data_IF_678584073769
#
_entry.id   IF_678584073769
#
_cell.length_a   1.000
_cell.length_b   1.000
_cell.length_c   1.000
_cell.angle_alpha   90.00
_cell.angle_beta   90.00
_cell.angle_gamma   90.00
#
_symmetry.space_group_name_H-M   'P 1'
#
loop_
_entity.id
_entity.type
_entity.pdbx_description
1 polymer ?
#
# COMPACT_ATOMS: atom_id res chain seq x y z
N UNK A 1 -6.77 8.74 -0.51
CA UNK A 1 -5.93 8.31 -1.48
C UNK A 1 -5.66 9.06 -2.95
N UNK A 2 -6.25 10.35 -2.62
CA UNK A 2 -6.31 11.14 -3.57
C UNK A 2 -5.45 12.32 -3.76
N UNK A 3 -4.68 12.32 -3.06
CA UNK A 3 -4.28 13.97 -3.13
C UNK A 3 -2.42 13.38 -3.43
N UNK A 4 -2.46 12.32 -3.73
CA UNK A 4 -0.58 12.41 -4.97
C UNK A 4 -0.40 12.14 -6.36
N UNK A 5 -1.80 12.12 -6.78
CA UNK A 5 -2.09 12.64 -8.43
C UNK A 5 -1.15 13.71 -9.05
N UNK A 6 -1.53 14.88 -8.09
CA UNK A 6 -1.57 16.03 -8.26
C UNK A 6 0.35 16.44 -8.23
N UNK A 7 0.71 15.86 -7.75
CA UNK A 7 2.12 16.58 -7.51
C UNK A 7 2.82 15.77 -8.99
N UNK A 8 2.70 15.36 -10.00
CA UNK A 8 3.00 14.65 -11.01
C UNK A 8 3.31 15.02 -12.42
N UNK A 9 1.91 16.34 -12.52
CA UNK A 9 1.54 17.01 -13.72
C UNK A 9 3.15 18.17 -13.75
N UNK A 10 3.83 18.18 -12.93
CA UNK A 10 4.63 19.41 -12.66
C UNK A 10 5.93 18.82 -13.67
N UNK A 11 6.05 17.64 -13.42
CA UNK A 11 7.50 16.96 -13.91
C UNK A 11 7.60 16.96 -15.24
N UNK A 12 6.49 17.13 -16.01
CA UNK A 12 6.61 16.96 -17.33
C UNK A 12 6.91 18.59 -17.82
N UNK A 13 7.15 19.68 -17.90
CA UNK A 13 7.94 20.48 -17.55
C UNK A 13 8.75 21.10 -17.50
N UNK A 14 9.53 20.26 -16.97
CA UNK A 14 10.98 21.03 -16.53
C UNK A 14 12.21 20.24 -16.64
N UNK A 15 12.27 19.14 -17.96
CA UNK A 15 13.48 18.93 -18.44
C UNK A 15 14.62 19.89 -19.29
N UNK A 16 14.94 21.04 -19.23
CA UNK A 16 15.90 21.91 -19.80
C UNK A 16 17.48 21.38 -19.28
N UNK A 17 17.71 21.03 -20.48
CA UNK A 17 19.64 20.31 -20.36
C UNK A 17 20.21 20.62 -19.19
N UNK A 18 20.43 19.58 -18.61
CA UNK A 18 22.25 19.64 -17.98
C UNK A 18 22.97 18.74 -18.54
N UNK A 19 24.10 19.69 -18.92
CA UNK A 19 25.16 19.47 -19.47
C UNK A 19 26.06 19.16 -18.66
N UNK A 20 26.36 17.56 -18.93
CA UNK A 20 27.02 16.97 -18.08
C UNK A 20 28.16 15.76 -18.85
N UNK A 21 29.20 15.54 -18.87
CA UNK A 21 29.90 14.73 -19.72
C UNK A 21 29.99 13.75 -19.09
N UNK A 22 29.33 12.41 -19.74
CA UNK A 22 29.19 11.15 -19.72
C UNK A 22 28.66 10.85 -20.84
N UNK A 23 29.53 9.38 -21.23
CA UNK A 23 29.33 8.52 -22.27
C UNK A 23 28.11 7.59 -22.12
N UNK A 24 27.29 7.55 -22.54
CA UNK A 24 26.71 7.07 -22.38
C UNK A 24 25.70 7.27 -23.78
N UNK A 25 25.52 6.10 -24.81
CA UNK A 25 24.49 6.40 -26.18
C UNK A 25 23.20 6.30 -25.78
N UNK A 26 22.89 8.26 -26.35
CA UNK A 26 21.80 8.75 -26.27
C UNK A 26 21.00 8.39 -27.49
N UNK A 27 20.08 7.26 -27.34
CA UNK A 27 19.36 7.23 -28.74
C UNK A 27 18.78 8.75 -28.83
N UNK A 28 19.30 9.17 -30.56
CA UNK A 28 18.67 10.69 -30.72
C UNK A 28 17.58 10.90 -31.44
N UNK A 29 16.78 10.78 -30.07
CA UNK A 29 15.23 10.84 -30.72
C UNK A 29 15.48 12.38 -30.77
N UNK A 30 14.65 13.20 -31.68
CA UNK A 30 14.44 14.11 -32.14
C UNK A 30 13.51 14.89 -30.82
N UNK A 31 13.69 16.43 -30.55
CA UNK A 31 13.17 16.89 -29.56
C UNK A 31 11.13 16.75 -29.93
N UNK A 32 10.44 16.85 -28.72
CA UNK A 32 8.99 16.41 -28.89
C UNK A 32 8.86 17.36 -29.28
N UNK A 33 7.50 17.80 -30.42
CA UNK A 33 7.35 18.94 -30.57
C UNK A 33 6.08 19.28 -29.63
N UNK A 34 5.60 20.27 -29.89
CA UNK A 34 4.32 21.35 -29.10
C UNK A 34 3.46 20.51 -29.08
N UNK A 35 3.25 20.31 -30.03
CA UNK A 35 1.59 19.20 -30.52
C UNK A 35 1.67 17.92 -29.65
N UNK A 36 3.00 16.91 -30.04
CA UNK A 36 3.01 15.79 -29.32
C UNK A 36 3.18 16.17 -27.36
N UNK A 37 3.26 17.00 -27.18
CA UNK A 37 3.65 17.76 -26.00
C UNK A 37 2.23 17.72 -25.45
N UNK A 38 1.43 18.22 -26.30
CA UNK A 38 -0.05 18.55 -26.16
C UNK A 38 -0.86 17.66 -25.76
N UNK A 39 -0.86 16.99 -26.88
CA UNK A 39 -0.89 15.45 -26.95
C UNK A 39 -1.47 14.64 -25.77
N UNK A 40 0.44 14.45 -25.07
CA UNK A 40 0.54 13.87 -24.02
C UNK A 40 -0.37 14.30 -22.89
N UNK A 41 -0.26 15.50 -22.41
CA UNK A 41 -0.99 16.18 -21.70
C UNK A 41 -2.73 15.54 -21.62
N UNK A 42 -3.08 15.81 -22.64
CA UNK A 42 -4.39 15.36 -22.92
C UNK A 42 -4.68 13.84 -22.60
N UNK A 43 -3.82 13.18 -23.17
CA UNK A 43 -3.33 11.58 -22.66
C UNK A 43 -3.94 11.02 -21.17
N UNK A 44 -2.84 11.97 -20.74
CA UNK A 44 -2.22 11.86 -19.19
C UNK A 44 -3.40 12.19 -18.25
N UNK A 45 -4.54 13.55 -19.10
CA UNK A 45 -5.58 14.21 -18.21
C UNK A 45 -6.67 12.96 -18.40
N UNK A 46 -6.95 11.96 -19.43
CA UNK A 46 -7.43 10.75 -19.71
C UNK A 46 -7.62 9.89 -18.69
N UNK A 47 -6.45 9.43 -18.59
CA UNK A 47 -5.53 8.01 -17.80
C UNK A 47 -5.93 8.51 -16.46
N UNK A 48 -5.75 9.49 -16.08
CA UNK A 48 -5.97 9.98 -14.74
C UNK A 48 -7.61 10.15 -14.24
N UNK A 49 -8.62 10.61 -14.90
CA UNK A 49 -9.97 10.60 -14.79
C UNK A 49 -9.98 9.16 -14.79
N UNK A 50 -10.09 8.07 -15.94
CA UNK A 50 -10.10 6.82 -15.59
C UNK A 50 -9.69 6.34 -14.34
N UNK A 51 -8.53 6.11 -14.14
CA UNK A 51 -7.96 5.53 -12.44
C UNK A 51 -9.04 6.67 -11.67
N UNK A 52 -9.53 7.48 -11.17
CA UNK A 52 -10.09 8.13 -10.05
C UNK A 52 -11.56 7.61 -10.50
N UNK A 53 -12.14 7.40 -11.73
CA UNK A 53 -13.11 6.82 -11.35
C UNK A 53 -13.18 4.92 -11.64
N UNK A 54 -12.24 4.51 -11.30
CA UNK A 54 -12.20 3.16 -10.86
C UNK A 54 -11.92 2.11 -12.42
N UNK A 55 -12.10 2.89 -13.31
CA UNK A 55 -11.88 2.37 -14.99
C UNK A 55 -10.53 1.90 -15.42
N UNK A 56 -9.96 0.86 -14.33
CA UNK A 56 -8.27 0.64 -14.44
C UNK A 56 -7.64 -0.06 -15.92
N UNK A 57 -8.86 -0.57 -16.56
CA UNK A 57 -8.75 -1.29 -17.98
C UNK A 57 -8.28 0.25 -18.97
N UNK A 58 -9.18 1.01 -18.85
CA UNK A 58 -9.15 2.36 -19.40
C UNK A 58 -7.79 3.22 -19.21
N UNK A 59 -7.72 3.32 -17.86
CA UNK A 59 -6.33 3.83 -17.26
C UNK A 59 -5.30 3.40 -17.82
N UNK A 60 -4.73 1.83 -17.64
CA UNK A 60 -3.71 1.40 -19.01
C UNK A 60 -3.41 1.28 -20.56
N UNK A 61 -5.13 1.21 -21.08
CA UNK A 61 -4.57 1.86 -22.45
C UNK A 61 -4.11 2.76 -22.16
N UNK A 62 -4.59 3.69 -21.91
CA UNK A 62 -4.29 5.32 -21.68
C UNK A 62 -2.71 5.82 -21.34
N UNK A 63 -2.45 5.13 -20.14
CA UNK A 63 -1.27 4.87 -19.93
C UNK A 63 -0.09 3.94 -20.87
N UNK A 64 -0.58 3.04 -21.46
CA UNK A 64 -0.07 2.35 -22.79
C UNK A 64 0.43 3.43 -23.84
N UNK A 65 -0.41 4.30 -24.32
CA UNK A 65 -0.43 4.68 -25.55
C UNK A 65 0.99 5.41 -25.10
N UNK A 66 1.06 6.57 -23.35
CA UNK A 66 1.71 7.41 -23.00
C UNK A 66 3.23 6.71 -23.20
N UNK A 67 3.30 5.52 -22.71
CA UNK A 67 4.77 4.28 -22.56
C UNK A 67 5.37 4.63 -23.77
N UNK A 68 4.40 4.09 -24.94
CA UNK A 68 4.75 4.12 -26.89
C UNK A 68 5.63 5.76 -27.02
N UNK A 69 4.46 6.66 -26.74
CA UNK A 69 4.86 7.63 -27.25
C UNK A 69 6.56 8.42 -26.59
N UNK A 70 6.15 8.14 -25.31
CA UNK A 70 7.49 8.55 -24.20
C UNK A 70 8.05 7.48 -23.63
N UNK A 71 8.95 6.80 -23.95
CA UNK A 71 8.96 5.68 -23.53
C UNK A 71 10.40 5.81 -22.35
N UNK A 72 10.80 7.30 -22.10
CA UNK A 72 11.98 7.91 -21.36
C UNK A 72 11.27 8.47 -20.07
N UNK A 73 9.97 8.28 -19.87
CA UNK A 73 9.33 9.08 -18.83
C UNK A 73 8.73 7.97 -17.47
N UNK A 74 9.43 7.61 -16.88
CA UNK A 74 9.75 7.39 -15.59
C UNK A 74 7.89 6.69 -14.82
N UNK A 75 7.29 8.30 -15.02
CA UNK A 75 5.99 8.36 -14.22
C UNK A 75 4.99 7.37 -15.62
N UNK A 76 5.14 7.16 -16.81
CA UNK A 76 3.90 6.55 -17.30
C UNK A 76 3.93 5.63 -17.19
N UNK A 77 5.08 4.78 -16.77
CA UNK A 77 5.48 3.25 -16.76
C UNK A 77 4.87 2.71 -15.16
N UNK A 78 5.60 3.85 -14.17
CA UNK A 78 4.72 3.55 -13.12
C UNK A 78 3.77 3.79 -12.69
N UNK A 79 2.42 4.83 -13.57
CA UNK A 79 1.04 4.66 -13.37
C UNK A 79 0.65 3.73 -14.07
N UNK A 80 1.06 3.14 -15.40
CA UNK A 80 0.94 1.93 -16.22
C UNK A 80 0.75 0.44 -14.90
N UNK A 81 1.73 0.71 -14.19
CA UNK A 81 2.19 -0.28 -12.90
C UNK A 81 0.60 -0.19 -12.41
N UNK A 82 0.17 0.48 -11.68
CA UNK A 82 -0.59 0.82 -10.83
C UNK A 82 -1.54 0.61 -11.20
N UNK A 83 -2.14 1.15 -12.04
CA UNK A 83 -3.46 0.17 -13.09
C UNK A 83 -3.18 -0.85 -13.36
N UNK A 84 -2.40 -1.75 -13.83
CA UNK A 84 -2.44 -3.28 -13.51
C UNK A 84 -2.29 -3.63 -12.35
N UNK A 85 -1.67 -3.34 -11.02
CA UNK A 85 -1.62 -3.81 -9.83
C UNK A 85 -3.34 -3.69 -9.55
N UNK A 86 -4.20 -2.88 -9.86
CA UNK A 86 -5.56 -2.57 -9.73
C UNK A 86 -6.33 -3.57 -10.09
N UNK A 87 -6.09 -4.17 -11.40
CA UNK A 87 -6.34 -5.29 -12.07
C UNK A 87 -5.71 -6.64 -11.32
N UNK A 88 -5.29 -6.59 -10.69
CA UNK A 88 -4.73 -7.94 -10.23
C UNK A 88 -3.38 -8.72 -11.26
N UNK A 89 -2.79 -8.14 -12.33
CA UNK A 89 -1.56 -8.28 -13.53
C UNK A 89 -0.30 -7.71 -13.05
N UNK A 90 0.00 -8.41 -11.52
CA UNK A 90 1.10 -8.06 -10.53
C UNK A 90 2.29 -8.32 -11.34
N UNK A 91 2.41 -8.94 -12.21
CA UNK A 91 3.93 -9.29 -12.73
C UNK A 91 4.19 -8.60 -13.87
N UNK A 92 2.79 -7.94 -14.67
CA UNK A 92 2.96 -7.07 -15.98
C UNK A 92 2.97 -6.00 -14.47
N UNK A 93 2.92 -5.64 -13.85
CA UNK A 93 2.48 -4.13 -13.29
C UNK A 93 4.28 -3.89 -12.52
N UNK A 94 4.81 -5.13 -11.73
CA UNK A 94 6.50 -5.12 -11.80
C UNK A 94 7.31 -5.09 -12.47
N UNK A 95 7.50 -5.23 -13.72
CA UNK A 95 7.77 -5.18 -15.42
C UNK A 95 8.08 -3.85 -15.34
N UNK A 96 6.77 -2.75 -15.22
CA UNK A 96 7.02 -1.66 -15.53
C UNK A 96 7.55 -0.55 -14.39
N UNK A 97 7.27 -0.64 -12.85
CA UNK A 97 7.97 -0.65 -11.93
C UNK A 97 9.69 -0.82 -11.77
N UNK A 98 9.86 -1.54 -12.66
CA UNK A 98 11.12 -1.98 -13.36
C UNK A 98 12.06 -1.44 -13.79
N UNK A 99 10.96 -1.00 -15.19
CA UNK A 99 11.47 -0.14 -16.08
C UNK A 99 11.49 1.69 -15.63
N UNK A 100 10.56 1.92 -15.04
CA UNK A 100 10.29 3.10 -14.08
C UNK A 100 11.38 3.70 -13.53
N UNK A 101 11.97 2.46 -11.86
CA UNK A 101 13.52 2.58 -11.67
C UNK A 101 14.60 2.79 -12.60
N UNK A 102 14.67 1.99 -13.44
CA UNK A 102 15.68 1.77 -14.29
C UNK A 102 15.59 3.22 -15.23
N UNK A 103 14.86 4.13 -15.31
CA UNK A 103 14.66 5.78 -15.94
C UNK A 103 14.92 6.35 -14.50
N UNK A 104 14.96 6.24 -13.47
CA UNK A 104 14.55 7.11 -12.23
C UNK A 104 14.49 6.03 -11.10
N UNK A 105 16.39 6.04 -10.99
CA UNK A 105 16.53 5.15 -9.48
C UNK A 105 16.81 5.91 -8.45
N UNK A 106 16.39 7.31 -8.25
CA UNK A 106 16.51 8.04 -6.92
C UNK A 106 14.68 8.56 -6.59
N UNK A 107 13.50 7.66 -7.35
CA UNK A 107 12.10 7.90 -7.17
C UNK A 107 11.83 7.23 -6.39
N UNK A 108 11.69 7.61 -4.98
CA UNK A 108 10.84 6.33 -4.07
C UNK A 108 9.76 5.48 -4.51
N UNK A 109 8.74 6.43 -4.54
CA UNK A 109 7.77 5.89 -5.54
C UNK A 109 7.78 4.62 -6.32
N UNK A 110 8.21 4.24 -7.47
CA UNK A 110 8.05 3.39 -7.76
C UNK A 110 8.54 1.71 -7.21
N UNK A 111 9.60 2.08 -6.14
CA UNK A 111 10.01 0.78 -5.16
C UNK A 111 8.95 0.55 -4.36
N UNK A 112 8.48 1.73 -3.52
CA UNK A 112 7.08 1.40 -3.17
C UNK A 112 5.90 0.57 -3.51
N UNK A 113 5.46 0.84 -5.28
CA UNK A 113 4.36 0.32 -5.82
C UNK A 113 5.11 -1.00 -5.67
N UNK A 114 6.24 -0.97 -6.29
CA UNK A 114 7.29 -2.83 -6.79
C UNK A 114 6.60 -3.73 -5.67
N UNK A 115 7.14 -3.18 -4.28
CA UNK A 115 7.45 -3.73 -2.80
C UNK A 115 5.94 -4.02 -2.71
N UNK A 116 4.65 -3.40 -3.28
CA UNK A 116 3.46 -3.49 -2.68
C UNK A 116 3.13 -4.98 -3.70
N UNK A 117 3.25 -4.87 -5.44
CA UNK A 117 2.93 -5.19 -5.41
C UNK A 117 4.03 -7.08 -5.48
N UNK A 118 4.93 -7.43 -5.19
CA UNK A 118 5.79 -8.06 -4.56
C UNK A 118 5.14 -8.77 -3.50
N UNK A 119 4.78 -8.08 -2.19
CA UNK A 119 4.27 -8.35 -1.41
C UNK A 119 2.39 -8.90 -1.79
N UNK A 120 1.75 -8.50 -2.26
CA UNK A 120 0.84 -9.60 -3.18
C UNK A 120 0.92 -10.28 -3.34
N UNK A 121 2.33 -11.00 -4.25
CA UNK A 121 2.98 -12.19 -4.88
C UNK A 121 3.55 -13.39 -3.17
N UNK A 122 3.75 -12.63 -2.40
CA UNK A 122 4.00 -13.40 -1.25
C UNK A 122 5.54 -13.23 -1.02
N UNK A 123 6.24 -12.69 -1.62
CA UNK A 123 7.64 -12.55 -2.15
C UNK A 123 8.25 -11.47 -0.98
N UNK A 124 8.07 -11.51 -0.07
CA UNK A 124 8.49 -10.75 1.30
C UNK A 124 9.58 -10.07 1.35
N UNK A 125 10.70 -10.77 1.19
CA UNK A 125 12.21 -10.41 1.12
C UNK A 125 12.42 -9.34 0.17
N UNK A 126 11.88 -9.77 -1.32
CA UNK A 126 11.94 -8.98 -2.08
C UNK A 126 11.38 -7.39 -2.13
N UNK A 127 10.05 -7.00 -1.49
CA UNK A 127 9.02 -6.52 -0.79
C UNK A 127 9.90 -5.59 0.29
N UNK A 128 10.21 -6.13 0.96
CA UNK A 128 11.43 -5.45 2.36
C UNK A 128 12.79 -4.66 1.40
N UNK A 129 13.64 -5.59 0.46
CA UNK A 129 14.70 -4.94 -0.34
C UNK A 129 13.94 -3.45 -0.42
N UNK A 130 12.70 -3.11 -1.74
CA UNK A 130 12.43 -2.11 -2.14
C UNK A 130 11.87 -1.10 -0.66
N UNK A 131 11.01 -1.59 0.19
CA UNK A 131 11.09 -0.74 1.27
C UNK A 131 12.15 -0.13 2.21
N UNK A 132 12.98 -0.78 1.88
CA UNK A 132 14.35 -0.42 2.50
C UNK A 132 14.82 0.48 1.52
N UNK A 133 14.97 0.55 0.17
CA UNK A 133 15.30 1.58 -0.63
C UNK A 133 14.49 3.08 -0.28
N UNK A 134 13.18 2.78 -0.26
CA UNK A 134 12.44 4.23 -0.11
C UNK A 134 13.07 4.93 1.37
N UNK A 135 12.80 3.85 2.16
CA UNK A 135 13.46 4.50 3.43
C UNK A 135 14.58 5.16 3.63
N UNK A 136 15.92 4.83 2.55
CA UNK A 136 17.03 5.32 2.08
C UNK A 136 17.03 6.72 1.91
N UNK A 137 15.84 6.43 0.61
CA UNK A 137 15.50 8.34 0.08
C UNK A 137 14.70 8.66 0.98
N UNK A 138 13.93 8.95 1.71
CA UNK A 138 12.99 9.46 2.73
C UNK A 138 12.82 8.77 3.70
N UNK A 139 13.53 9.26 4.64
CA UNK A 139 13.52 8.01 6.33
C UNK A 139 12.36 8.73 6.94
N UNK A 140 11.60 9.67 6.49
CA UNK A 140 10.66 9.82 7.31
C UNK A 140 9.16 9.71 6.31
N UNK A 141 9.36 8.28 5.32
CA UNK A 141 7.94 7.91 4.97
C UNK A 141 7.14 6.91 5.57
N UNK A 142 5.85 7.12 6.35
CA UNK A 142 5.40 6.86 7.34
C UNK A 142 4.49 5.40 6.59
N UNK A 143 4.10 5.39 5.62
CA UNK A 143 3.54 4.00 4.11
C UNK A 143 4.70 3.08 4.36
N UNK A 144 5.97 3.83 4.11
CA UNK A 144 7.22 2.65 3.44
C UNK A 144 7.69 1.83 4.96
N UNK A 145 7.61 2.34 6.06
CA UNK A 145 7.20 2.13 7.60
C UNK A 145 6.38 0.64 8.13
N UNK A 146 5.30 1.23 7.40
CA UNK A 146 4.27 -0.07 7.75
C UNK A 146 3.90 -1.07 6.86
N UNK A 147 4.23 -0.63 5.40
CA UNK A 147 4.57 -1.95 4.09
C UNK A 147 5.54 -3.03 4.58
N UNK A 148 6.74 -2.30 4.92
CA UNK A 148 7.78 -2.97 5.88
C UNK A 148 7.60 -3.96 6.52
N UNK A 149 6.52 -3.19 7.42
CA UNK A 149 6.04 -4.15 8.82
C UNK A 149 4.94 -5.11 8.39
N UNK A 150 4.09 -4.79 7.39
CA UNK A 150 3.10 -6.02 6.58
C UNK A 150 4.16 -6.85 6.01
N UNK A 151 5.11 -6.56 5.62
CA UNK A 151 5.97 -8.00 5.09
C UNK A 151 6.02 -8.23 5.79
N UNK A 152 7.11 -7.79 6.77
CA UNK A 152 7.51 -8.48 7.76
C UNK A 152 6.97 -9.48 9.04
N UNK A 153 5.66 -9.32 8.89
CA UNK A 153 4.44 -10.26 9.32
C UNK A 153 4.15 -11.02 8.60
N UNK A 154 4.05 -10.85 7.34
CA UNK A 154 3.74 -11.98 6.48
C UNK A 154 5.16 -13.18 6.52
N UNK A 155 6.88 -12.50 6.72
CA UNK A 155 7.43 -13.73 7.38
C UNK A 155 7.52 -14.37 8.92
N UNK A 156 6.43 -13.71 9.54
CA UNK A 156 6.41 -14.06 10.84
C UNK A 156 7.12 -13.34 12.06
N UNK A 157 8.29 -12.24 10.98
CA UNK A 157 8.81 -11.67 12.51
C UNK A 157 8.30 -10.43 12.33
N UNK A 158 7.28 -10.95 13.58
CA UNK A 158 6.22 -9.93 14.56
C UNK A 158 7.25 -8.80 15.30
N UNK A 159 8.23 -9.10 16.02
CA UNK A 159 8.46 -7.71 16.76
C UNK A 159 9.41 -6.55 16.44
N UNK A 160 9.89 -6.87 14.78
CA UNK A 160 10.40 -6.46 13.83
C UNK A 160 9.04 -5.56 12.76
N UNK A 161 8.66 -6.18 12.83
CA UNK A 161 6.79 -5.66 12.34
C UNK A 161 6.49 -4.22 13.00
N UNK A 162 6.52 -4.76 14.47
CA UNK A 162 6.02 -4.10 15.86
C UNK A 162 6.96 -2.32 15.77
N UNK A 163 8.04 -2.60 15.59
CA UNK A 163 9.15 -1.47 15.40
C UNK A 163 8.98 -0.85 14.28
N UNK A 164 8.38 -1.24 13.01
CA UNK A 164 8.23 -0.52 11.86
C UNK A 164 6.73 0.10 11.88
N UNK A 165 6.01 -0.49 12.61
CA UNK A 165 4.27 -0.10 12.49
C UNK A 165 4.63 0.94 13.88
N UNK A 166 4.97 0.96 14.84
CA UNK A 166 5.06 1.66 15.49
C UNK A 166 6.15 3.06 14.95
N UNK A 167 6.94 3.11 14.25
CA UNK A 167 7.98 4.23 14.01
C UNK A 167 6.71 4.89 12.58
N UNK A 168 5.87 4.19 12.13
CA UNK A 168 4.99 4.37 10.56
C UNK A 168 4.10 5.90 11.81
N UNK A 169 3.52 5.00 12.98
CA UNK A 169 2.90 5.55 13.75
C UNK A 169 3.45 7.06 14.44
N UNK A 170 4.72 6.80 14.67
CA UNK A 170 5.40 8.30 15.60
C UNK A 170 5.42 9.37 14.20
N UNK A 171 5.79 8.95 13.24
CA UNK A 171 5.76 9.78 11.84
C UNK A 171 4.61 10.69 11.80
N UNK A 172 3.27 9.65 11.47
CA UNK A 172 2.12 9.73 11.22
C UNK A 172 1.04 9.54 12.38
N UNK A 173 1.01 10.28 12.96
CA UNK A 173 0.15 9.75 14.47
C UNK A 173 -1.24 9.79 13.78
N UNK A 174 -1.99 10.14 12.84
CA UNK A 174 -3.10 9.89 12.42
C UNK A 174 -3.14 8.75 11.90
N UNK A 175 -2.01 8.03 11.50
CA UNK A 175 -2.56 6.86 10.59
C UNK A 175 -2.63 5.56 11.05
N UNK A 176 -4.03 5.63 11.27
CA UNK A 176 -5.28 4.52 11.97
C UNK A 176 -4.69 3.33 11.43
N UNK A 177 -4.13 2.82 10.16
CA UNK A 177 -3.58 1.48 9.99
C UNK A 177 -2.20 1.06 10.59
N UNK A 178 -1.33 1.54 10.66
CA UNK A 178 -0.42 1.56 11.23
C UNK A 178 -0.46 1.05 12.87
N UNK A 179 -1.51 1.95 13.67
CA UNK A 179 -1.81 1.52 14.83
C UNK A 179 -2.67 0.12 15.00
N UNK A 180 -3.35 -0.05 13.87
CA UNK A 180 -4.15 -1.02 14.15
C UNK A 180 -3.36 -2.33 14.01
N UNK A 181 -2.18 -2.42 12.88
CA UNK A 181 -1.30 -3.76 12.74
C UNK A 181 -0.50 -3.81 13.96
N UNK A 182 -0.23 -3.18 14.68
CA UNK A 182 0.78 -3.18 15.62
C UNK A 182 -0.42 -3.43 16.95
N UNK A 183 -1.53 -3.18 16.88
CA UNK A 183 -2.54 -4.34 18.22
C UNK A 183 -2.51 -5.26 17.66
N UNK A 184 -3.13 -5.48 16.66
CA UNK A 184 -3.08 -7.30 15.82
C UNK A 184 -1.07 -8.04 16.55
N UNK A 185 -0.25 -7.18 16.00
CA UNK A 185 1.00 -7.77 16.76
C UNK A 185 1.22 -8.12 18.09
N UNK A 186 0.53 -6.87 18.69
CA UNK A 186 1.05 -6.85 20.29
C UNK A 186 0.02 -8.22 20.61
N UNK A 187 -1.30 -8.83 20.14
CA UNK A 187 -1.82 -9.75 20.43
C UNK A 187 -1.55 -11.41 20.32
N UNK A 188 -0.47 -11.22 18.72
CA UNK A 188 0.36 -12.28 18.08
C UNK A 188 1.27 -12.55 19.23
N UNK A 189 1.93 -11.53 20.03
CA UNK A 189 2.76 -12.09 20.87
C UNK A 189 2.68 -11.69 22.13
N UNK A 190 1.67 -11.96 22.37
CA UNK A 190 1.19 -12.16 23.86
C UNK A 190 1.01 -10.73 24.48
N UNK A 191 0.94 -9.69 24.65
CA UNK A 191 1.07 -8.64 24.94
C UNK A 191 -0.17 -8.07 24.86
N UNK A 192 -1.56 -9.23 25.69
CA UNK A 192 -3.07 -9.14 24.99
C UNK A 192 -3.53 -7.54 25.79
N UNK A 193 -3.19 -7.41 27.17
CA UNK A 193 -3.18 -5.64 27.81
C UNK A 193 -2.92 -4.81 26.57
N UNK A 194 -2.23 -4.21 26.26
CA UNK A 194 -1.50 -3.40 24.92
C UNK A 194 -2.00 -3.58 23.88
N UNK A 195 -2.70 -4.47 23.27
CA UNK A 195 -3.19 -4.63 22.20
C UNK A 195 -4.98 -4.22 22.65
N UNK A 196 -5.78 -4.45 23.48
CA UNK A 196 -6.90 -4.35 23.87
C UNK A 196 -7.10 -2.59 24.64
N UNK A 197 -6.11 -2.58 24.71
CA UNK A 197 -5.79 -0.96 25.03
C UNK A 197 -5.87 -0.37 23.88
N UNK A 198 -5.27 -0.22 22.95
CA UNK A 198 -4.53 0.41 21.60
C UNK A 198 -6.03 -0.20 20.99
N UNK A 199 -6.66 -1.31 20.70
CA UNK A 199 -8.02 -1.33 19.76
C UNK A 199 -9.07 -0.32 20.11
N UNK A 200 -8.93 -0.49 22.04
CA UNK A 200 -9.93 0.73 22.43
C UNK A 200 -9.87 2.31 22.03
N UNK A 201 -8.52 2.36 22.06
CA UNK A 201 -8.66 4.00 21.70
C UNK A 201 -8.82 4.19 20.31
N UNK A 202 -8.29 3.08 19.72
CA UNK A 202 -8.66 3.27 18.05
C UNK A 202 -10.30 2.95 17.46
N UNK A 203 -10.93 2.61 18.57
CA UNK A 203 -12.19 2.12 18.40
C UNK A 203 -13.19 3.29 18.53
N UNK A 204 -12.44 4.68 19.60
CA UNK A 204 -13.17 5.59 20.44
C UNK A 204 -12.83 6.68 19.27
N UNK A 205 -11.54 6.65 19.00
CA UNK A 205 -10.93 8.29 18.14
C UNK A 205 -11.66 7.91 16.51
N UNK A 206 -12.03 6.26 16.16
CA UNK A 206 -12.23 6.08 14.57
C UNK A 206 -13.08 4.73 14.72
N UNK A 207 -14.84 5.51 14.91
CA UNK A 207 -15.29 4.36 15.34
C UNK A 207 -16.04 3.77 13.92
N UNK A 208 -15.74 4.25 13.25
CA UNK A 208 -16.17 3.42 11.47
C UNK A 208 -15.18 2.71 11.53
N UNK A 209 -14.33 1.94 12.12
CA UNK A 209 -12.88 1.31 11.68
C UNK A 209 -13.88 -0.46 11.57
N UNK A 210 -13.94 -1.21 10.81
CA UNK A 210 -14.60 -2.25 11.14
C UNK A 210 -13.63 -3.45 11.32
N UNK A 211 -12.03 -3.02 11.12
CA UNK A 211 -11.19 -4.11 11.11
C UNK A 211 -10.52 -4.47 12.41
N UNK A 212 -10.61 -2.79 13.48
CA UNK A 212 -10.34 -2.79 14.79
C UNK A 212 -11.33 -3.26 15.58
N UNK A 213 -12.68 -2.90 15.34
CA UNK A 213 -13.71 -3.90 16.10
C UNK A 213 -13.89 -5.53 15.87
N UNK A 214 -13.59 -5.80 14.77
CA UNK A 214 -13.42 -6.79 14.99
C UNK A 214 -12.66 -7.75 15.74
N UNK A 215 -11.68 -7.42 15.60
CA UNK A 215 -10.41 -7.46 16.16
C UNK A 215 -10.79 -7.59 17.45
N UNK A 216 -11.01 -6.51 18.13
CA UNK A 216 -11.13 -5.79 19.45
C UNK A 216 -12.05 -7.61 20.39
N UNK A 217 -13.64 -7.92 19.34
CA UNK A 217 -14.24 -8.59 19.59
C UNK A 217 -13.38 -9.97 19.77
N UNK A 218 -12.50 -10.43 18.92
CA UNK A 218 -11.52 -11.52 19.22
C UNK A 218 -11.19 -11.54 20.62
N UNK A 219 -10.48 -10.55 20.20
CA UNK A 219 -9.65 -10.29 21.83
C UNK A 219 -10.64 -10.65 23.16
N UNK A 220 -11.57 -9.80 23.65
CA UNK A 220 -12.71 -9.38 23.99
C UNK A 220 -12.87 -10.44 24.83
N UNK A 221 -13.46 -11.27 23.89
CA UNK A 221 -14.48 -12.97 23.62
C UNK A 221 -13.34 -13.98 24.56
N UNK A 222 -12.17 -13.88 24.18
CA UNK A 222 -11.12 -14.39 24.33
C UNK A 222 -10.56 -14.53 25.86
N UNK A 223 -10.80 -13.23 26.17
CA UNK A 223 -10.78 -12.62 27.80
C UNK A 223 -11.86 -12.80 28.96
N UNK A 224 -12.82 -13.02 28.09
CA UNK A 224 -14.00 -13.83 28.79
C UNK A 224 -14.93 -12.24 28.87
N UNK A 225 -14.81 -11.19 28.31
CA UNK A 225 -15.37 -10.02 28.52
C UNK A 225 -16.52 -9.87 27.07
N UNK A 226 -18.07 -10.71 27.30
CA UNK A 226 -18.49 -11.40 26.07
C UNK A 226 -19.59 -10.38 25.42
N UNK A 227 -20.18 -9.78 26.50
CA UNK A 227 -20.89 -8.63 26.76
C UNK A 227 -20.08 -7.12 25.70
N UNK A 228 -18.96 -7.01 25.75
CA UNK A 228 -18.68 -5.85 25.15
C UNK A 228 -18.08 -6.26 23.54
N UNK A 229 -17.91 -7.76 23.50
CA UNK A 229 -16.91 -8.44 22.40
C UNK A 229 -18.77 -8.43 21.13
N UNK A 230 -19.78 -8.92 21.93
CA UNK A 230 -20.57 -8.77 21.46
C UNK A 230 -21.42 -7.73 20.14
N UNK A 231 -21.25 -6.70 21.18
CA UNK A 231 -21.23 -4.82 21.01
C UNK A 231 -20.64 -4.62 20.02
N UNK A 232 -19.37 -4.90 20.16
CA UNK A 232 -18.44 -4.56 18.91
C UNK A 232 -18.26 -5.41 17.75
N UNK A 233 -18.77 -6.55 17.72
CA UNK A 233 -19.17 -7.76 16.95
C UNK A 233 -20.31 -6.93 15.57
N UNK A 234 -21.68 -6.78 16.38
CA UNK A 234 -22.58 -6.28 15.51
C UNK A 234 -22.15 -5.10 14.82
N UNK A 235 -21.93 -3.95 15.49
CA UNK A 235 -21.14 -2.81 14.62
C UNK A 235 -19.95 -3.26 13.42
N UNK A 236 -19.17 -3.79 14.05
CA UNK A 236 -18.17 -4.35 12.97
C UNK A 236 -18.85 -5.02 11.59
N UNK A 237 -19.74 -5.86 11.50
CA UNK A 237 -20.38 -6.67 10.56
C UNK A 237 -21.65 -6.03 10.03
N UNK A 238 -22.18 -5.11 10.27
CA UNK A 238 -22.69 -3.63 10.09
C UNK A 238 -22.13 -2.77 9.38
N UNK A 239 -20.85 -2.36 9.33
CA UNK A 239 -20.23 -2.28 8.28
C UNK A 239 -19.11 -2.77 7.38
N UNK A 240 -18.78 -4.18 7.92
CA UNK A 240 -17.76 -4.49 6.63
C UNK A 240 -18.27 -6.33 7.07
N UNK A 241 -19.36 -6.97 6.35
CA UNK A 241 -20.10 -8.56 6.72
C UNK A 241 -18.61 -9.61 6.49
N UNK A 242 -17.59 -9.01 5.69
CA UNK A 242 -16.41 -10.24 5.30
C UNK A 242 -15.80 -10.11 6.32
N UNK A 243 -15.75 -9.87 7.80
CA UNK A 243 -15.24 -10.12 8.96
C UNK A 243 -16.14 -11.80 9.63
N UNK A 244 -17.07 -12.18 8.77
CA UNK A 244 -17.04 -13.42 9.15
C UNK A 244 -17.16 -14.36 8.02
N UNK A 245 -16.04 -13.96 6.93
CA UNK A 245 -15.06 -14.81 6.46
C UNK A 245 -13.89 -15.08 6.95
N UNK A 246 -13.57 -16.16 7.52
CA UNK A 246 -12.34 -16.68 7.90
C UNK A 246 -11.14 -16.61 6.86
N UNK A 247 -11.12 -16.79 5.82
CA UNK A 247 -10.11 -17.11 4.71
C UNK A 247 -10.14 -15.88 4.17
N UNK A 248 -11.30 -14.53 4.11
CA UNK A 248 -10.76 -13.61 4.17
C UNK A 248 -10.19 -12.74 4.76
N UNK A 249 -10.39 -12.55 6.11
CA UNK A 249 -9.82 -12.38 7.42
C UNK A 249 -8.00 -12.81 7.19
N UNK A 250 -7.77 -14.26 6.96
CA UNK A 250 -6.61 -14.98 6.69
C UNK A 250 -5.94 -14.65 5.95
N UNK A 251 -6.39 -14.42 4.49
CA UNK A 251 -5.66 -14.68 3.34
C UNK A 251 -5.83 -12.99 2.74
N UNK A 252 -7.15 -12.41 2.99
CA UNK A 252 -7.04 -10.92 2.52
C UNK A 252 -6.38 -10.10 3.44
N UNK A 253 -7.10 -9.95 4.35
CA UNK A 253 -6.72 -9.07 5.40
C UNK A 253 -5.41 -9.35 6.42
N UNK A 254 -4.74 -10.58 6.24
CA UNK A 254 -3.50 -10.88 6.34
C UNK A 254 -3.25 -11.21 8.00
N UNK A 255 -4.10 -11.33 8.87
CA UNK A 255 -4.20 -10.84 10.18
C UNK A 255 -3.20 -12.01 10.40
N UNK A 256 -2.65 -11.84 11.80
CA UNK A 256 -1.98 -12.66 12.47
C UNK A 256 -2.44 -13.89 12.84
N UNK A 257 -1.64 -15.18 13.03
CA UNK A 257 -2.48 -16.28 13.42
C UNK A 257 -3.42 -16.72 14.20
N UNK A 258 -2.59 -16.15 15.74
CA UNK A 258 -3.36 -15.65 16.63
C UNK A 258 -4.65 -15.02 17.06
N UNK A 259 -4.85 -13.70 15.95
CA UNK A 259 -5.62 -13.28 15.85
C UNK A 259 -6.85 -14.00 15.05
N UNK A 260 -6.54 -14.52 13.97
CA UNK A 260 -7.23 -15.56 13.23
C UNK A 260 -7.77 -16.65 14.26
N UNK A 261 -6.85 -17.56 14.85
CA UNK A 261 -7.87 -18.07 15.60
C UNK A 261 -8.72 -17.53 16.54
N UNK A 262 -7.97 -16.47 17.56
CA UNK A 262 -9.08 -16.02 18.16
C UNK A 262 -10.75 -15.27 17.98
N UNK A 263 -10.70 -15.02 16.38
CA UNK A 263 -11.93 -14.98 15.55
C UNK A 263 -12.62 -16.04 15.72
N UNK A 264 -11.54 -17.46 15.26
CA UNK A 264 -12.49 -18.41 14.70
C UNK A 264 -13.33 -18.99 16.26
N UNK A 265 -12.40 -18.89 17.24
CA UNK A 265 -13.08 -19.58 18.27
C UNK A 265 -14.40 -18.19 18.99
N UNK A 266 -14.21 -17.28 18.69
CA UNK A 266 -15.84 -16.75 18.82
C UNK A 266 -16.96 -16.99 17.28
N UNK A 267 -16.69 -17.16 16.33
CA UNK A 267 -17.39 -17.33 15.23
C UNK A 267 -18.05 -19.04 15.35
N UNK A 268 -17.06 -19.64 16.02
CA UNK A 268 -17.74 -21.21 16.28
C UNK A 268 -18.74 -21.28 17.18
N UNK A 269 -18.86 -20.18 18.36
CA UNK A 269 -19.43 -20.61 19.79
C UNK A 269 -20.92 -20.01 19.19
N UNK A 270 -21.28 -19.15 18.14
CA UNK A 270 -22.44 -18.78 17.57
C UNK A 270 -23.15 -19.43 16.83
#
# INVERSE_FOLDING_TARGET
>A
MIRWILSLLIILLTWTSVTGTGLAQTQDNPPLTEEQLEEGQSIAKKAIAATENGNFAQAETYWTQLVETFPSNPAAWSNRGNARVSQNKLEAAIADFNQAIELAPEAADPYLNRGTALEAQGKYDEAIADYNRVLELNPDDAMAYNNRGNAKSGEGEWEQALTDYRKASEIAPNFAFARANAALVYYQIGKTGEAVKEMRNLVRKYPMFPDVRAALTAVLWNIGQQGEAESHWVAAVGMDNRYQDRDWVKNIRRWPPQMVAALDKFLNLK
#
